data_IF_737159832672
#
_entry.id   IF_737159832672
#
_cell.length_a   1.000
_cell.length_b   1.000
_cell.length_c   1.000
_cell.angle_alpha   90.00
_cell.angle_beta   90.00
_cell.angle_gamma   90.00
#
_symmetry.space_group_name_H-M   'P 1'
#
loop_
_entity.id
_entity.type
_entity.pdbx_description
1 polymer ?
#
# COMPACT_ATOMS: atom_id res chain seq x y z
N UNK A 1 -1.73 -10.27 7.50
CA UNK A 1 -1.81 -11.20 6.49
C UNK A 1 -1.87 -12.24 6.85
N UNK A 2 -2.56 -13.40 7.98
CA UNK A 2 -2.63 -14.54 8.20
C UNK A 2 -3.83 -15.01 7.60
N UNK A 3 -5.30 -14.38 7.46
CA UNK A 3 -6.27 -14.74 6.84
C UNK A 3 -5.99 -14.81 5.08
N UNK A 4 -5.37 -14.04 4.53
CA UNK A 4 -4.85 -13.80 3.09
C UNK A 4 -4.33 -15.37 2.84
N UNK A 5 -3.28 -15.80 3.13
CA UNK A 5 -2.52 -16.37 3.14
C UNK A 5 -3.15 -17.82 3.56
N UNK A 6 -3.42 -17.82 4.43
CA UNK A 6 -4.17 -19.36 4.82
C UNK A 6 -5.61 -20.05 4.39
N UNK A 7 -6.55 -19.00 4.91
CA UNK A 7 -8.01 -18.89 3.97
C UNK A 7 -8.63 -18.67 2.72
N UNK A 8 -7.61 -17.81 1.96
CA UNK A 8 -8.19 -17.31 0.82
C UNK A 8 -7.97 -17.93 -0.55
N UNK A 9 -7.04 -19.30 -0.28
CA UNK A 9 -6.23 -20.07 -1.51
C UNK A 9 -5.69 -19.03 -2.23
N UNK A 10 -4.81 -18.16 -1.96
CA UNK A 10 -3.46 -17.65 -2.40
C UNK A 10 -2.41 -18.53 -2.76
N UNK A 11 -1.91 -18.17 -3.51
CA UNK A 11 -0.57 -19.02 -4.06
C UNK A 11 0.85 -18.07 -3.24
N UNK A 12 1.54 -18.59 -2.20
CA UNK A 12 2.63 -17.87 -2.02
C UNK A 12 3.41 -17.71 -3.17
N UNK A 13 3.84 -16.12 -3.66
CA UNK A 13 4.70 -15.73 -4.65
C UNK A 13 5.95 -16.64 -4.04
N UNK A 14 6.62 -16.51 -5.99
CA UNK A 14 8.28 -16.94 -6.22
C UNK A 14 9.17 -16.30 -4.53
N UNK A 15 8.93 -15.22 -4.78
CA UNK A 15 9.48 -14.15 -3.56
C UNK A 15 9.28 -14.62 -1.98
N UNK A 16 8.30 -14.92 -1.79
CA UNK A 16 7.56 -15.16 -0.60
C UNK A 16 6.83 -13.88 -0.34
N UNK A 17 6.06 -13.90 1.03
CA UNK A 17 5.36 -12.73 1.28
C UNK A 17 5.81 -11.48 2.14
N UNK A 18 7.20 -11.66 2.23
CA UNK A 18 7.73 -10.91 2.63
C UNK A 18 8.72 -10.12 2.15
N UNK A 19 8.87 -10.29 0.96
CA UNK A 19 10.17 -9.76 0.49
C UNK A 19 9.08 -8.99 -0.77
N UNK A 20 9.50 -7.90 -1.62
CA UNK A 20 9.17 -7.31 -2.54
C UNK A 20 9.27 -8.05 -3.97
N UNK A 21 8.11 -8.34 -4.28
CA UNK A 21 8.34 -9.09 -5.89
C UNK A 21 8.82 -8.25 -6.65
N UNK A 22 9.28 -8.96 -8.07
CA UNK A 22 10.09 -8.43 -8.85
C UNK A 22 9.02 -7.78 -9.77
N UNK A 23 9.40 -6.34 -11.03
CA UNK A 23 8.00 -5.53 -11.56
C UNK A 23 7.53 -6.12 -12.40
N UNK A 24 7.87 -7.07 -13.18
CA UNK A 24 7.22 -8.42 -14.29
C UNK A 24 6.19 -9.14 -13.43
N UNK A 25 6.38 -9.42 -11.96
CA UNK A 25 5.21 -10.30 -11.33
C UNK A 25 4.23 -9.79 -11.12
N UNK A 26 3.37 -9.46 -12.32
CA UNK A 26 1.77 -8.81 -11.81
C UNK A 26 0.55 -9.60 -11.55
N UNK A 27 1.05 -10.82 -10.79
CA UNK A 27 -0.05 -11.70 -10.39
C UNK A 27 -0.81 -10.90 -9.40
N UNK A 28 -1.95 -11.36 -8.97
CA UNK A 28 -2.81 -10.98 -7.54
C UNK A 28 -1.90 -10.96 -6.55
N UNK A 29 -1.23 -11.78 -6.03
CA UNK A 29 -1.07 -11.88 -4.56
C UNK A 29 0.88 -11.33 -4.62
N UNK A 30 1.74 -11.25 -5.99
CA UNK A 30 2.55 -10.22 -6.25
C UNK A 30 2.33 -8.93 -5.89
N UNK A 31 0.52 -8.67 -6.60
CA UNK A 31 0.07 -7.26 -6.04
C UNK A 31 -0.26 -6.81 -4.81
N UNK A 32 -0.43 -7.78 -3.70
CA UNK A 32 -0.69 -7.59 -2.31
C UNK A 32 0.58 -7.73 -1.66
N UNK A 33 1.75 -8.75 -1.97
CA UNK A 33 2.85 -8.26 -1.61
C UNK A 33 3.48 -7.18 -1.51
N UNK A 34 3.27 -6.45 -2.93
CA UNK A 34 3.75 -4.84 -3.37
C UNK A 34 3.17 -3.93 -2.50
N UNK A 35 1.97 -4.09 -2.13
CA UNK A 35 1.03 -2.77 -1.47
C UNK A 35 1.83 -3.29 -0.37
N UNK A 36 2.13 -4.32 0.46
CA UNK A 36 2.12 -4.65 1.72
C UNK A 36 3.95 -3.70 1.96
N UNK A 37 4.76 -4.50 1.26
CA UNK A 37 6.16 -4.31 1.09
C UNK A 37 6.05 -2.50 1.10
N UNK A 38 5.51 -1.81 0.11
CA UNK A 38 5.22 -0.48 -0.29
C UNK A 38 4.47 0.37 1.63
N UNK A 39 4.01 -0.13 2.01
CA UNK A 39 3.51 0.09 3.13
C UNK A 39 4.40 0.19 4.23
N UNK A 40 5.00 -1.01 4.60
CA UNK A 40 6.28 -1.32 5.31
C UNK A 40 7.36 -0.62 5.46
N UNK A 41 8.06 -0.37 4.71
CA UNK A 41 8.68 0.23 3.83
C UNK A 41 9.28 1.78 3.54
N UNK A 42 8.15 2.47 3.49
CA UNK A 42 7.93 3.84 3.52
C UNK A 42 7.04 4.34 4.66
N UNK A 43 6.27 3.76 5.05
CA UNK A 43 5.71 4.17 6.29
C UNK A 43 6.39 3.25 7.77
N UNK A 44 6.56 2.37 7.69
CA UNK A 44 6.91 1.67 8.74
C UNK A 44 8.51 2.26 9.45
N UNK A 45 9.28 2.33 8.58
CA UNK A 45 10.85 3.19 8.57
C UNK A 45 10.98 4.18 8.42
N UNK A 46 10.08 5.30 7.72
CA UNK A 46 10.54 6.43 7.25
C UNK A 46 11.36 7.10 8.65
N UNK A 47 12.64 7.31 8.95
CA UNK A 47 13.21 8.34 10.06
C UNK A 47 13.11 9.25 9.77
N UNK A 48 13.02 9.81 8.74
CA UNK A 48 12.72 10.84 7.61
C UNK A 48 12.00 10.85 6.54
N UNK A 49 10.90 11.61 6.93
CA UNK A 49 9.83 11.70 5.92
C UNK A 49 9.81 12.79 4.62
N UNK A 50 11.60 12.19 3.72
CA UNK A 50 11.63 13.08 2.78
C UNK A 50 12.06 12.17 1.89
N UNK A 51 11.54 12.00 0.57
CA UNK A 51 11.71 11.05 -0.53
C UNK A 51 12.24 12.35 -1.70
N UNK A 52 12.84 11.79 -2.52
CA UNK A 52 13.65 13.17 -3.42
C UNK A 52 11.70 12.97 -4.33
N UNK A 53 11.56 13.60 -5.38
CA UNK A 53 10.38 13.42 -6.57
C UNK A 53 10.57 11.93 -7.34
N UNK A 54 11.97 12.21 -8.06
CA UNK A 54 12.20 10.82 -8.87
C UNK A 54 11.76 9.59 -8.34
N UNK A 55 11.96 9.64 -6.66
CA UNK A 55 11.89 7.85 -5.63
C UNK A 55 10.02 7.88 -5.54
N UNK A 56 9.82 9.48 -5.29
CA UNK A 56 8.33 9.34 -4.95
C UNK A 56 7.63 9.07 -6.20
N UNK A 57 7.92 9.67 -7.12
CA UNK A 57 6.97 9.29 -8.33
C UNK A 57 7.20 7.82 -8.92
N UNK A 58 8.47 7.33 -8.68
CA UNK A 58 8.34 5.78 -9.35
C UNK A 58 7.57 5.21 -8.11
N UNK A 59 7.62 5.06 -7.07
CA UNK A 59 6.76 4.32 -5.73
C UNK A 59 5.28 4.79 -6.15
N UNK A 60 4.65 5.62 -6.46
CA UNK A 60 3.46 6.29 -6.81
C UNK A 60 3.06 5.35 -7.91
N UNK A 61 3.80 5.02 -8.93
CA UNK A 61 3.49 4.32 -10.29
C UNK A 61 3.50 3.19 -9.90
N UNK A 62 3.95 2.51 -9.44
CA UNK A 62 4.11 1.36 -8.69
C UNK A 62 3.07 0.89 -7.96
N UNK A 63 2.97 1.47 -6.88
CA UNK A 63 1.42 1.40 -6.03
C UNK A 63 0.11 1.63 -7.10
N UNK A 64 0.19 2.56 -7.94
CA UNK A 64 -1.17 2.89 -8.50
C UNK A 64 -1.18 1.80 -9.35
N UNK A 65 -0.44 1.27 -10.06
CA UNK A 65 -0.71 -0.13 -11.16
C UNK A 65 -0.95 -1.40 -10.68
N UNK A 66 -0.35 -1.51 -9.09
CA UNK A 66 -1.07 -2.61 -8.43
C UNK A 66 -2.72 -2.67 -8.02
N UNK A 67 -2.77 -1.70 -7.47
CA UNK A 67 -4.35 -1.11 -7.02
C UNK A 67 -5.15 -1.13 -8.36
N UNK A 68 -4.79 -0.68 -9.19
CA UNK A 68 -6.09 -0.57 -10.53
C UNK A 68 -5.99 -1.94 -11.08
N UNK A 69 -4.54 -3.19 -11.09
CA UNK A 69 -4.84 -4.27 -11.26
C UNK A 69 -5.59 -4.87 -10.27
N UNK A 70 -5.75 -4.90 -8.37
CA UNK A 70 -6.25 -5.53 -8.18
C UNK A 70 -8.08 -4.81 -7.84
N UNK A 71 -8.12 -3.50 -8.06
CA UNK A 71 -9.40 -2.79 -8.13
C UNK A 71 -10.08 -2.68 -9.15
N UNK A 72 -9.75 -3.06 -10.21
CA UNK A 72 -9.50 -2.98 -11.31
C UNK A 72 -9.96 -1.26 -12.46
N UNK A 73 -9.75 -1.33 -13.69
CA UNK A 73 -10.01 -0.10 -14.48
C UNK A 73 -10.63 1.14 -14.09
N UNK A 74 -11.85 0.30 -13.18
CA UNK A 74 -12.74 1.80 -13.30
C UNK A 74 -12.47 2.43 -11.84
N UNK A 75 -11.23 2.30 -11.34
CA UNK A 75 -10.72 2.60 -9.88
C UNK A 75 -9.42 3.75 -10.66
N UNK A 76 -9.26 3.55 -11.96
CA UNK A 76 -7.95 4.23 -12.29
C UNK A 76 -7.81 5.53 -12.58
N UNK A 77 -8.87 6.23 -12.43
CA UNK A 77 -8.82 7.63 -12.92
C UNK A 77 -9.19 8.43 -11.16
N UNK A 78 -9.91 7.28 -10.86
CA UNK A 78 -9.74 7.86 -8.79
C UNK A 78 -8.49 8.11 -8.53
N UNK A 79 -8.14 6.73 -8.49
CA UNK A 79 -6.71 6.31 -8.04
C UNK A 79 -5.34 7.86 -8.82
N UNK A 80 -5.11 7.91 -9.98
CA UNK A 80 -4.73 8.57 -10.22
C UNK A 80 -4.98 10.07 -9.98
N UNK A 81 -5.97 10.65 -9.48
CA UNK A 81 -6.22 12.04 -9.64
C UNK A 81 -5.70 12.34 -7.73
N UNK A 82 -5.52 10.87 -6.77
CA UNK A 82 -4.91 11.26 -5.93
C UNK A 82 -3.59 11.71 -5.62
N UNK A 83 -2.92 11.62 -6.60
CA UNK A 83 -1.65 12.57 -6.70
C UNK A 83 -1.82 13.82 -7.22
N UNK A 84 -2.50 14.02 -7.68
CA UNK A 84 -2.72 15.21 -8.11
C UNK A 84 -3.52 16.58 -7.07
N UNK A 85 -4.05 15.88 -6.01
CA UNK A 85 -5.32 16.28 -4.89
C UNK A 85 -4.24 16.84 -4.51
N UNK A 86 -5.17 18.46 -4.24
CA UNK A 86 -4.54 19.74 -3.43
C UNK A 86 -4.67 18.62 -1.63
N UNK A 87 -3.31 19.03 -1.34
CA UNK A 87 -3.10 18.83 0.34
C UNK A 87 -3.25 20.45 0.92
N UNK A 88 -4.19 21.16 0.77
CA UNK A 88 -4.78 22.20 1.53
C UNK A 88 -4.39 22.00 2.41
N UNK A 89 -4.06 22.53 4.13
CA UNK A 89 -4.14 22.57 5.43
C UNK A 89 -4.88 21.74 6.00
N UNK A 90 -5.91 22.26 5.48
CA UNK A 90 -7.61 21.43 6.01
C UNK A 90 -7.24 19.56 5.89
N UNK A 91 -6.82 19.86 4.15
CA UNK A 91 -7.36 18.18 3.93
C UNK A 91 -5.88 17.48 4.66
N UNK A 92 -4.55 18.16 4.28
CA UNK A 92 -3.76 17.68 4.88
C UNK A 92 -3.92 17.02 6.81
N UNK A 93 -4.42 17.91 7.42
CA UNK A 93 -5.23 17.43 8.69
C UNK A 93 -5.97 16.57 8.63
N UNK A 94 -7.15 16.74 7.77
CA UNK A 94 -8.00 15.56 7.86
C UNK A 94 -7.44 13.95 7.27
N UNK A 95 -6.30 14.02 6.34
CA UNK A 95 -5.85 12.91 6.06
C UNK A 95 -4.80 12.47 6.72
N UNK A 96 -4.17 13.05 7.94
CA UNK A 96 -3.67 12.61 8.78
C UNK A 96 -4.25 12.28 9.95
N UNK A 97 -5.68 12.51 10.25
CA UNK A 97 -6.46 11.86 11.14
C UNK A 97 -6.81 10.61 10.86
N UNK A 98 -7.32 10.61 9.49
CA UNK A 98 -7.52 8.98 9.21
C UNK A 98 -6.41 8.15 8.96
N UNK A 99 -5.32 8.59 8.83
CA UNK A 99 -4.15 7.82 9.06
C UNK A 99 -3.59 7.24 10.34
N UNK A 100 -3.80 8.04 11.10
CA UNK A 100 -3.96 8.00 12.59
C UNK A 100 -5.16 6.98 12.86
N UNK A 101 -6.30 6.67 12.82
CA UNK A 101 -6.85 6.09 12.64
C UNK A 101 -6.95 4.71 12.13
N UNK A 102 -6.07 4.56 11.02
CA UNK A 102 -6.14 3.76 10.19
C UNK A 102 -4.44 2.57 11.15
N UNK A 103 -4.50 3.54 11.57
CA UNK A 103 -2.79 3.02 12.46
C UNK A 103 -3.30 2.38 13.29
N UNK A 104 -4.27 3.08 14.52
CA UNK A 104 -4.89 2.54 15.82
C UNK A 104 -6.22 1.12 15.54
N UNK A 105 -6.74 1.18 14.20
CA UNK A 105 -7.24 -0.02 13.74
C UNK A 105 -6.45 -0.78 13.57
N UNK A 106 -5.65 -0.90 13.38
CA UNK A 106 -4.51 -2.08 13.10
C UNK A 106 -3.51 -2.53 14.12
N UNK A 107 -3.28 -1.38 14.60
CA UNK A 107 -3.10 -2.27 16.22
C UNK A 107 -3.81 -3.13 16.97
N UNK A 108 -5.33 -2.30 17.24
CA UNK A 108 -6.23 -3.01 17.50
C UNK A 108 -6.51 -4.61 17.18
N UNK A 109 -6.47 -4.70 15.79
CA UNK A 109 -6.67 -5.87 15.09
C UNK A 109 -5.62 -6.96 15.42
N UNK A 110 -4.21 -6.20 15.40
CA UNK A 110 -3.27 -7.48 16.23
C UNK A 110 -3.36 -7.65 17.36
N UNK A 111 -4.10 -6.95 18.71
CA UNK A 111 -3.91 -7.19 20.01
C UNK A 111 -4.99 -8.27 20.01
N UNK A 112 -6.31 -8.03 18.54
CA UNK A 112 -7.08 -9.04 19.45
C UNK A 112 -6.88 -10.65 18.61
N UNK A 113 -5.91 -10.64 17.93
CA UNK A 113 -5.38 -12.04 16.93
C UNK A 113 -4.54 -12.95 17.94
N UNK A 114 -3.75 -12.24 19.90
CA UNK A 114 -2.82 -12.49 19.93
C UNK A 114 -3.74 -13.18 21.52
#
# INVERSE_FOLDING_TARGET
MVLLRNICGLVRPATGWDTLPPAADTTLEADIVRIKCYRNTVYGHASEAFIDDPTFNQYWQDIQDALVRLGGAGYQSAIHNLKEECMDPDFEEHYKELLKQCIVDEVSIKETMD
#
